data_IF_810188598397
#
_entry.id   IF_810188598397
#
_cell.length_a   1.000
_cell.length_b   1.000
_cell.length_c   1.000
_cell.angle_alpha   90.00
_cell.angle_beta   90.00
_cell.angle_gamma   90.00
#
_symmetry.space_group_name_H-M   'P 1'
#
loop_
_entity.id
_entity.type
_entity.pdbx_description
1 polymer ?
#
# COMPACT_ATOMS: atom_id res chain seq x y z
N UNK A 1 -8.49 -18.34 42.33
CA UNK A 1 -8.86 -17.29 42.39
C UNK A 1 -7.87 -16.16 42.15
N UNK A 2 -6.51 -16.57 42.83
CA UNK A 2 -5.25 -15.52 42.07
C UNK A 2 -4.92 -15.36 40.71
N UNK A 3 -4.38 -16.80 40.40
CA UNK A 3 -4.60 -17.51 39.35
C UNK A 3 -5.18 -16.93 37.90
N UNK A 4 -6.73 -17.24 38.15
CA UNK A 4 -7.84 -16.15 37.00
C UNK A 4 -7.20 -14.79 37.16
N UNK A 5 -7.59 -14.21 37.92
CA UNK A 5 -7.13 -12.67 38.27
C UNK A 5 -5.84 -12.25 37.05
N UNK A 6 -4.72 -12.95 37.84
CA UNK A 6 -3.31 -13.06 36.86
C UNK A 6 -3.18 -13.18 35.09
N UNK A 7 -4.16 -14.37 35.01
CA UNK A 7 -4.31 -14.49 33.26
C UNK A 7 -5.32 -13.58 32.79
N UNK A 8 -6.32 -12.86 33.15
CA UNK A 8 -7.22 -11.45 32.52
C UNK A 8 -6.57 -10.45 32.43
N UNK A 9 -5.11 -10.33 33.68
CA UNK A 9 -4.45 -9.01 33.71
C UNK A 9 -3.61 -9.11 31.98
N UNK A 10 -3.07 -10.70 31.78
CA UNK A 10 -1.84 -10.70 31.15
C UNK A 10 -2.77 -10.38 29.85
N UNK A 11 -3.85 -10.90 29.49
CA UNK A 11 -4.80 -10.74 28.25
C UNK A 11 -5.08 -9.25 27.82
N UNK A 12 -5.41 -8.57 29.31
CA UNK A 12 -5.47 -7.22 29.12
C UNK A 12 -4.59 -6.11 28.68
N UNK A 13 -2.96 -6.68 29.09
CA UNK A 13 -1.99 -6.32 28.70
C UNK A 13 -1.70 -6.40 27.28
N UNK A 14 -1.68 -7.49 26.82
CA UNK A 14 -1.58 -8.13 25.26
C UNK A 14 -2.37 -7.33 24.30
N UNK A 15 -3.80 -6.93 24.69
CA UNK A 15 -4.10 -6.20 23.78
C UNK A 15 -4.33 -5.19 23.69
N UNK A 16 -3.76 -4.30 24.91
CA UNK A 16 -3.64 -2.64 24.71
C UNK A 16 -2.35 -2.51 24.25
N UNK A 17 -0.75 -3.70 23.87
CA UNK A 17 -0.08 -3.31 23.35
C UNK A 17 0.03 -3.68 21.85
N UNK A 18 -1.24 -4.56 21.59
CA UNK A 18 -1.37 -5.05 20.20
C UNK A 18 -2.03 -3.86 19.47
N UNK A 19 -2.82 -3.23 20.47
CA UNK A 19 -3.78 -1.44 19.75
C UNK A 19 -2.87 -0.23 19.82
N UNK A 20 -1.62 -0.32 21.11
CA UNK A 20 -0.53 1.05 20.72
C UNK A 20 0.06 0.16 19.57
N UNK A 21 0.69 -0.42 18.84
CA UNK A 21 1.38 -1.47 17.71
C UNK A 21 0.63 -0.90 16.46
N UNK A 22 -0.30 -0.77 16.65
CA UNK A 22 -1.79 -0.73 15.27
C UNK A 22 -1.14 0.90 15.44
N UNK A 23 -1.60 1.26 16.58
CA UNK A 23 -1.57 3.04 16.09
C UNK A 23 -0.58 3.47 15.74
N UNK A 24 0.60 3.08 16.12
CA UNK A 24 1.95 3.53 15.82
C UNK A 24 2.02 3.42 14.42
N UNK A 25 1.88 2.39 13.66
CA UNK A 25 2.08 2.07 12.40
C UNK A 25 1.30 3.16 11.59
N UNK A 26 -0.06 3.34 11.74
CA UNK A 26 -1.05 4.46 11.52
C UNK A 26 -0.74 5.52 11.26
N UNK A 27 -0.18 5.95 12.32
CA UNK A 27 0.56 7.26 12.97
C UNK A 27 2.05 7.81 11.85
N UNK A 28 2.89 6.55 11.93
CA UNK A 28 4.05 6.57 11.16
C UNK A 28 3.67 6.44 9.48
N UNK A 29 2.60 5.91 8.79
CA UNK A 29 2.31 5.87 7.31
C UNK A 29 1.68 7.26 7.10
N UNK A 30 0.50 8.20 8.37
CA UNK A 30 0.56 9.37 8.35
C UNK A 30 1.46 10.19 7.58
N UNK A 31 2.66 9.91 8.89
CA UNK A 31 3.53 11.51 8.71
C UNK A 31 4.69 10.54 7.59
N UNK A 32 5.03 9.62 6.89
CA UNK A 32 5.27 9.71 5.76
C UNK A 32 4.62 9.78 4.46
N UNK A 33 3.53 10.26 4.37
CA UNK A 33 2.61 10.47 3.28
C UNK A 33 2.64 12.55 3.76
N UNK A 34 2.67 12.70 4.82
CA UNK A 34 2.48 14.21 4.99
C UNK A 34 4.30 14.23 4.60
N UNK A 35 5.46 14.17 4.28
CA UNK A 35 6.44 14.01 4.39
C UNK A 35 6.74 14.43 2.75
N UNK A 36 6.04 13.27 2.43
CA UNK A 36 6.05 13.09 0.46
C UNK A 36 5.28 14.02 0.05
N UNK A 37 3.51 14.94 1.04
CA UNK A 37 3.51 15.30 0.00
C UNK A 37 3.89 16.92 -0.70
N UNK A 38 4.56 17.39 0.03
CA UNK A 38 5.68 18.56 -0.94
C UNK A 38 5.95 17.97 -2.18
N UNK A 39 6.50 17.06 -1.95
CA UNK A 39 7.31 16.70 -3.26
C UNK A 39 6.56 15.80 -4.38
N UNK A 40 5.26 15.35 -4.07
CA UNK A 40 4.60 14.51 -4.70
C UNK A 40 3.55 14.56 -5.42
N UNK A 41 2.96 14.26 -6.78
CA UNK A 41 1.60 14.85 -7.52
C UNK A 41 0.06 14.09 -6.63
N UNK A 42 1.08 13.09 -5.95
CA UNK A 42 -0.35 12.21 -5.71
C UNK A 42 0.22 11.66 -4.36
N UNK A 43 -0.43 11.48 -3.15
CA UNK A 43 -0.01 11.09 -2.10
C UNK A 43 -1.37 10.16 -0.92
N UNK A 44 -1.67 8.65 -1.24
CA UNK A 44 -2.25 8.09 -0.34
C UNK A 44 -2.12 6.83 0.56
N UNK A 45 -2.56 6.34 1.42
CA UNK A 45 -2.38 5.28 1.86
C UNK A 45 -2.59 3.85 0.68
N UNK A 46 -1.68 2.74 1.06
CA UNK A 46 -1.98 1.97 0.02
C UNK A 46 -1.99 0.41 0.96
N UNK A 47 -2.15 -0.96 0.18
CA UNK A 47 -1.86 -2.25 0.85
C UNK A 47 -0.68 -2.59 -0.72
N UNK A 48 0.66 -2.92 -0.02
CA UNK A 48 1.37 -3.66 -0.93
C UNK A 48 1.15 -5.56 -1.16
N UNK A 49 0.96 -5.53 -1.90
CA UNK A 49 0.95 -7.31 -2.08
C UNK A 49 1.95 -8.14 -2.24
N UNK A 50 2.57 -8.79 -1.59
CA UNK A 50 3.95 -9.34 -2.16
C UNK A 50 3.51 -11.11 -1.50
N UNK A 51 3.23 -11.87 -2.37
CA UNK A 51 2.92 -13.12 -2.34
C UNK A 51 1.49 -12.67 -1.28
N UNK A 52 2.10 -13.85 -0.30
CA UNK A 52 0.58 -13.87 1.04
C UNK A 52 0.62 -12.88 1.75
N UNK A 53 1.64 -11.80 1.56
CA UNK A 53 1.46 -10.94 2.91
C UNK A 53 1.15 -9.53 1.97
N UNK A 54 0.61 -8.77 3.03
CA UNK A 54 -0.10 -7.70 2.76
C UNK A 54 0.54 -6.63 3.88
N UNK A 55 1.11 -5.81 3.16
CA UNK A 55 1.89 -4.77 3.68
C UNK A 55 1.12 -3.53 3.56
N UNK A 56 0.55 -2.72 5.12
CA UNK A 56 0.23 -0.96 4.77
C UNK A 56 1.61 -0.36 4.53
N UNK A 57 1.37 0.62 3.52
CA UNK A 57 2.48 1.59 2.59
C UNK A 57 1.84 2.72 2.34
N UNK A 58 2.78 4.23 2.95
CA UNK A 58 2.57 5.35 1.97
C UNK A 58 2.08 5.16 0.53
N UNK A 59 1.98 5.27 -0.36
CA UNK A 59 2.33 5.48 -1.83
C UNK A 59 2.55 7.14 -2.17
N UNK A 60 3.15 7.26 -2.80
CA UNK A 60 3.27 8.36 -3.56
C UNK A 60 4.05 8.30 -5.09
N UNK A 61 2.93 9.38 -5.54
CA UNK A 61 3.72 9.66 -7.06
C UNK A 61 4.04 10.63 -7.56
N UNK A 62 5.67 10.65 -8.27
CA UNK A 62 5.73 11.72 -8.95
C UNK A 62 6.13 12.05 -10.12
N UNK A 63 6.84 13.19 -10.86
CA UNK A 63 6.47 12.72 -12.36
C UNK A 63 7.34 11.86 -12.97
N UNK A 64 8.26 10.95 -12.21
CA UNK A 64 8.97 10.34 -12.95
C UNK A 64 9.06 8.90 -12.01
N UNK A 65 8.51 8.72 -10.65
CA UNK A 65 8.84 7.86 -9.77
C UNK A 65 7.62 7.39 -8.74
N UNK A 66 7.30 6.18 -8.85
CA UNK A 66 6.79 6.04 -7.69
C UNK A 66 7.31 5.38 -6.79
N UNK A 67 6.85 5.79 -5.30
CA UNK A 67 7.38 5.51 -3.91
C UNK A 67 6.42 4.76 -2.93
N UNK A 68 6.79 3.71 -2.65
CA UNK A 68 6.06 3.00 -1.79
C UNK A 68 6.93 2.94 -0.28
N UNK A 69 6.51 3.33 1.07
CA UNK A 69 7.04 3.07 1.99
C UNK A 69 6.32 2.69 3.43
N UNK A 70 7.37 2.49 4.33
CA UNK A 70 6.72 2.19 5.63
C UNK A 70 7.65 2.54 6.75
N UNK A 71 7.52 2.08 7.74
CA UNK A 71 8.42 1.94 9.47
C UNK A 71 9.47 0.74 8.66
N UNK A 72 8.91 -0.06 8.42
CA UNK A 72 10.27 -1.03 8.13
C UNK A 72 10.65 -1.16 6.92
N UNK A 73 10.32 -0.41 5.59
CA UNK A 73 10.90 -0.42 4.29
C UNK A 73 11.11 1.13 3.30
N UNK A 74 11.47 1.22 2.57
CA UNK A 74 11.54 2.14 1.67
C UNK A 74 12.12 1.48 0.46
N UNK A 75 10.96 2.15 -0.77
CA UNK A 75 11.29 1.51 -2.02
C UNK A 75 10.58 2.34 -2.88
N UNK A 76 11.64 2.66 -4.29
CA UNK A 76 10.65 3.32 -5.35
C UNK A 76 10.99 2.46 -6.86
N UNK A 77 10.09 2.64 -7.55
CA UNK A 77 9.77 2.01 -8.91
C UNK A 77 9.92 3.40 -9.69
N UNK A 78 11.00 3.44 -10.65
CA UNK A 78 11.22 4.11 -11.33
C UNK A 78 9.92 3.74 -13.01
N UNK A 79 8.85 4.79 -13.12
CA UNK A 79 7.87 4.80 -13.70
C UNK A 79 8.51 4.77 -15.62
N UNK A 80 9.66 5.20 -15.85
CA UNK A 80 10.14 4.93 -17.26
C UNK A 80 10.67 3.24 -17.40
N UNK A 81 10.71 2.40 -16.99
CA UNK A 81 10.82 1.21 -16.52
C UNK A 81 9.33 -0.01 -16.20
N UNK A 82 8.44 0.87 -15.38
CA UNK A 82 6.96 0.39 -16.24
C UNK A 82 6.56 -0.21 -17.77
N UNK A 83 5.96 -1.09 -17.55
CA UNK A 83 5.37 -1.27 -19.42
C UNK A 83 4.06 -1.33 -19.20
N UNK A 84 3.75 -2.07 -18.31
CA UNK A 84 2.06 -1.77 -18.05
C UNK A 84 1.62 -1.59 -16.70
N UNK A 85 0.78 -0.31 -16.49
CA UNK A 85 -0.07 0.17 -15.27
C UNK A 85 -1.64 -0.11 -15.94
N UNK A 86 -2.38 -1.28 -14.78
CA UNK A 86 -3.88 -1.23 -15.11
C UNK A 86 -4.19 -1.29 -13.60
N UNK A 87 -5.56 -1.16 -13.70
CA UNK A 87 -6.20 -0.64 -12.69
C UNK A 87 -7.79 -1.82 -12.63
N UNK A 88 -7.50 -2.71 -11.56
CA UNK A 88 -8.61 -4.29 -12.29
C UNK A 88 -9.23 -3.41 -10.34
N UNK A 89 -10.26 -5.05 -10.09
CA UNK A 89 -10.68 -5.04 -9.04
C UNK A 89 -10.30 -6.28 -8.45
N UNK A 90 -9.48 -7.52 -8.77
CA UNK A 90 -9.08 -8.59 -8.38
C UNK A 90 -7.38 -8.30 -8.59
N UNK A 91 -7.07 -9.31 -7.31
CA UNK A 91 -5.32 -9.39 -7.52
C UNK A 91 -5.15 -10.20 -8.82
N UNK A 92 -3.85 -10.63 -9.17
CA UNK A 92 -3.32 -11.50 -10.06
C UNK A 92 -3.46 -13.11 -9.41
N UNK A 93 -4.19 -13.55 -7.92
CA UNK A 93 -4.07 -14.29 -7.05
C UNK A 93 -5.54 -15.00 -7.33
N UNK A 94 -6.22 -13.84 -7.77
CA UNK A 94 -7.92 -14.12 -8.28
C UNK A 94 -8.91 -13.64 -7.10
N UNK A 95 -8.05 -13.12 -5.89
CA UNK A 95 -8.39 -12.69 -4.48
C UNK A 95 -9.56 -11.38 -4.87
N UNK A 96 -10.24 -10.93 -4.28
CA UNK A 96 -11.24 -9.22 -4.72
C UNK A 96 -11.11 -8.89 -3.45
N UNK A 97 -10.08 -8.18 -2.68
CA UNK A 97 -9.80 -7.16 -2.10
C UNK A 97 -11.46 -6.37 -1.21
N UNK A 98 -11.87 -6.50 0.04
CA UNK A 98 -12.95 -5.77 0.20
C UNK A 98 -12.84 -4.15 -0.04
N UNK A 99 -13.50 -3.29 -0.45
CA UNK A 99 -14.11 -2.07 -0.95
C UNK A 99 -12.70 -1.45 -1.75
N UNK A 100 -12.27 -2.21 -2.02
CA UNK A 100 -10.58 -1.65 -2.75
C UNK A 100 -10.64 -2.02 -3.99
N UNK A 101 -9.98 -1.52 -4.64
CA UNK A 101 -9.23 -1.67 -6.07
C UNK A 101 -7.43 -1.63 -6.14
N UNK A 102 -7.40 -2.45 -7.19
CA UNK A 102 -6.22 -3.10 -7.21
C UNK A 102 -5.35 -2.08 -8.38
N UNK A 103 -3.83 -1.15 -7.91
CA UNK A 103 -3.46 -0.84 -9.04
C UNK A 103 -2.24 -1.82 -9.31
N UNK A 104 -2.13 -2.25 -10.54
CA UNK A 104 -0.98 -3.29 -11.06
C UNK A 104 -0.26 -2.63 -11.85
N UNK A 105 1.12 -2.81 -11.42
CA UNK A 105 2.43 -2.47 -12.25
C UNK A 105 3.30 -3.15 -12.86
N UNK A 106 3.26 -3.37 -13.93
CA UNK A 106 4.24 -4.38 -14.78
C UNK A 106 5.79 -4.12 -15.14
N UNK A 107 6.57 -4.49 -14.87
CA UNK A 107 8.00 -4.70 -15.53
C UNK A 107 8.51 -5.23 -16.48
N UNK A 108 9.25 -5.28 -16.99
CA UNK A 108 10.23 -6.99 -17.72
C UNK A 108 10.33 -7.99 -17.06
N UNK A 109 10.02 -7.89 -15.86
CA UNK A 109 10.54 -8.98 -14.95
C UNK A 109 9.63 -9.02 -13.54
N UNK A 110 9.21 -8.04 -13.25
CA UNK A 110 8.52 -8.20 -11.96
C UNK A 110 7.40 -7.61 -12.01
N UNK A 111 6.49 -7.98 -11.36
CA UNK A 111 5.04 -6.60 -11.41
C UNK A 111 4.73 -6.63 -9.56
N UNK A 112 3.95 -5.40 -9.49
CA UNK A 112 3.39 -5.13 -8.36
C UNK A 112 2.36 -4.76 -8.38
N UNK A 113 1.56 -5.28 -6.81
CA UNK A 113 0.02 -4.69 -6.98
C UNK A 113 0.08 -4.26 -5.51
N UNK A 114 -0.64 -2.84 -5.83
CA UNK A 114 -1.11 -2.08 -4.41
C UNK A 114 -2.79 -2.09 -4.80
N UNK A 115 -3.02 -2.40 -3.42
CA UNK A 115 -4.49 -2.03 -3.11
C UNK A 115 -4.54 -0.95 -2.35
N UNK A 116 -5.59 -0.03 -3.43
CA UNK A 116 -5.79 1.43 -3.21
C UNK A 116 -7.49 1.19 -2.34
N UNK A 117 -7.72 2.62 -1.48
CA UNK A 117 -8.86 3.07 -1.25
C UNK A 117 -9.60 3.07 -1.85
N UNK A 118 -10.86 2.74 -2.48
CA UNK A 118 -11.82 3.19 -3.38
C UNK A 118 -11.92 4.52 -3.53
N UNK A 119 -12.21 5.30 -2.62
CA UNK A 119 -12.61 6.80 -2.71
C UNK A 119 -11.09 7.67 -2.96
N UNK A 120 -10.40 7.03 -3.48
CA UNK A 120 -8.91 7.62 -3.88
C UNK A 120 -8.74 7.13 -5.15
N UNK A 121 -9.25 6.24 -5.87
CA UNK A 121 -8.73 5.68 -7.34
C UNK A 121 -8.80 6.60 -8.60
N UNK A 122 -10.20 7.20 -8.68
CA UNK A 122 -9.92 8.25 -9.67
C UNK A 122 -8.65 9.07 -9.31
N UNK A 123 -8.09 9.91 -8.60
CA UNK A 123 -6.86 10.29 -8.51
C UNK A 123 -6.03 9.53 -8.73
N UNK A 124 -5.92 8.54 -8.48
CA UNK A 124 -4.77 7.82 -9.28
C UNK A 124 -4.95 7.56 -10.34
N UNK A 125 -6.03 7.12 -11.02
CA UNK A 125 -5.96 6.87 -12.28
C UNK A 125 -6.16 8.51 -13.42
N UNK A 126 -5.69 9.65 -12.57
CA UNK A 126 -5.90 10.37 -13.17
C UNK A 126 -3.88 10.71 -13.27
N UNK A 127 -3.34 10.37 -12.49
CA UNK A 127 -2.23 10.95 -12.45
C UNK A 127 -1.48 10.17 -12.61
N UNK A 128 -1.87 8.60 -12.76
CA UNK A 128 -1.09 7.40 -13.39
C UNK A 128 -1.68 6.58 -14.39
N UNK A 129 -1.80 7.21 -15.20
CA UNK A 129 -3.03 6.32 -16.09
C UNK A 129 -2.72 5.02 -16.67
N UNK A 130 -3.75 4.13 -17.22
CA UNK A 130 -3.41 2.78 -17.17
C UNK A 130 -2.34 3.01 -19.18
N UNK A 131 -1.41 1.96 -18.84
CA UNK A 131 -0.82 2.07 -20.19
C UNK A 131 -0.57 0.40 -20.30
N UNK A 132 -0.33 -0.02 -21.89
CA UNK A 132 0.08 -1.71 -21.96
C UNK A 132 0.93 -1.55 -22.89
N UNK A 133 1.96 -2.34 -22.36
CA UNK A 133 2.68 -3.21 -23.43
C UNK A 133 2.52 -4.11 -24.34
N UNK A 134 3.25 -3.60 -25.38
CA UNK A 134 3.53 -4.37 -26.48
C UNK A 134 3.02 -4.03 -27.64
N UNK A 135 2.05 -2.74 -27.38
CA UNK A 135 1.61 -1.90 -28.95
C UNK A 135 2.39 -1.12 -28.96
N UNK A 136 3.30 -1.35 -29.32
CA UNK A 136 4.41 -0.19 -30.24
C UNK A 136 3.70 -0.21 -32.12
N UNK A 137 2.66 1.00 -31.59
CA UNK A 137 2.20 1.01 -32.81
C UNK A 137 2.82 0.77 -34.46
#
# INVERSE_FOLDING_TARGET
MIALLSLAAGVAVAFLGWNLIRRFGADRIEALMEKRRATSRLVSRAELVDGNRHLDVALAVTQSTLFYENSAMKASIDLQWVREIEYDTELATGSTPPGGKVLRLRSNSQMFEFVLPGDVMQRWHLMLPPRRAGKAA
#
